data_IF_760661557381
#
_entry.id   IF_760661557381
#
_cell.length_a   1.000
_cell.length_b   1.000
_cell.length_c   1.000
_cell.angle_alpha   90.00
_cell.angle_beta   90.00
_cell.angle_gamma   90.00
#
_symmetry.space_group_name_H-M   'P 1'
#
loop_
_entity.id
_entity.type
_entity.pdbx_description
1 polymer ?
#
# COMPACT_ATOMS: atom_id res chain seq x y z
N UNK A 1 0.33 10.06 -2.54
CA UNK A 1 -0.09 9.06 -2.31
C UNK A 1 1.14 8.26 -2.32
N UNK A 2 1.63 7.08 -0.82
CA UNK A 2 2.63 5.84 -0.98
C UNK A 2 2.25 5.07 -1.77
N UNK A 3 3.49 4.98 -2.60
CA UNK A 3 3.11 3.56 -3.08
C UNK A 3 4.30 2.02 -1.97
N UNK A 4 4.05 1.23 -2.10
CA UNK A 4 4.85 0.13 -1.83
C UNK A 4 6.03 0.40 -2.43
N UNK A 5 7.43 0.26 -2.00
CA UNK A 5 8.23 -0.20 -1.65
C UNK A 5 8.96 -1.24 -2.63
N UNK A 6 8.20 -2.15 -2.76
CA UNK A 6 8.48 -4.07 -3.35
C UNK A 6 7.46 -4.05 -4.10
N UNK A 7 6.26 -4.44 -4.00
CA UNK A 7 5.15 -4.77 -5.38
C UNK A 7 4.31 -3.28 -6.30
N UNK A 8 5.10 -2.38 -5.57
CA UNK A 8 4.46 -0.96 -6.49
C UNK A 8 3.23 -0.63 -6.43
N UNK A 9 2.34 -1.06 -5.20
CA UNK A 9 1.22 -1.29 -5.18
C UNK A 9 0.73 0.40 -4.82
N UNK A 10 -0.18 1.26 -5.96
CA UNK A 10 -0.50 2.27 -5.48
C UNK A 10 -1.87 2.76 -5.08
N UNK A 11 -2.36 3.78 -5.35
CA UNK A 11 -3.85 3.90 -5.28
C UNK A 11 -4.73 3.75 -6.76
N UNK A 12 -5.60 2.67 -6.49
CA UNK A 12 -6.15 2.90 -7.44
C UNK A 12 -7.51 3.60 -7.45
N UNK A 13 -8.08 4.24 -8.95
CA UNK A 13 -9.04 5.47 -9.27
C UNK A 13 -9.95 4.52 -9.79
N UNK A 14 -11.57 5.16 -9.65
CA UNK A 14 -12.78 4.43 -10.15
C UNK A 14 -13.54 5.32 -9.49
N UNK A 15 -15.08 4.58 -9.73
CA UNK A 15 -16.16 5.66 -9.24
C UNK A 15 -16.87 4.19 -8.50
N UNK A 16 -17.48 5.21 -7.47
CA UNK A 16 -18.46 4.60 -6.74
C UNK A 16 -19.65 4.23 -7.74
N UNK A 17 -20.65 3.82 -7.48
CA UNK A 17 -22.12 3.68 -7.92
C UNK A 17 -22.76 3.50 -7.14
N UNK A 18 -24.14 4.47 -6.67
CA UNK A 18 -24.85 4.36 -5.90
C UNK A 18 -26.21 3.32 -6.42
N UNK A 19 -27.18 2.75 -5.35
CA UNK A 19 -28.51 2.31 -6.04
C UNK A 19 -29.26 2.75 -7.32
N UNK A 20 -29.16 4.01 -7.39
CA UNK A 20 -29.70 4.80 -8.46
C UNK A 20 -28.61 5.03 -9.37
N UNK A 21 -27.80 4.07 -9.98
CA UNK A 21 -26.46 4.37 -10.75
C UNK A 21 -25.89 5.82 -11.09
N UNK A 22 -25.91 6.53 -10.28
CA UNK A 22 -24.83 7.71 -10.18
C UNK A 22 -24.15 7.37 -9.80
N UNK A 23 -22.40 7.92 -10.81
CA UNK A 23 -21.44 7.69 -10.71
C UNK A 23 -20.60 8.70 -9.88
N UNK A 24 -19.56 8.70 -8.82
CA UNK A 24 -18.80 9.42 -8.62
C UNK A 24 -17.61 8.99 -8.22
N UNK A 25 -16.78 10.00 -8.57
CA UNK A 25 -15.17 9.81 -8.22
C UNK A 25 -14.79 8.97 -7.13
N UNK A 26 -14.26 8.35 -7.13
CA UNK A 26 -13.66 7.36 -5.91
C UNK A 26 -12.14 6.72 -6.05
N UNK A 27 -11.15 7.22 -4.68
CA UNK A 27 -10.07 6.29 -4.81
C UNK A 27 -10.08 5.61 -3.55
N UNK A 28 -9.69 4.30 -4.62
CA UNK A 28 -9.00 3.54 -3.35
C UNK A 28 -7.47 2.93 -3.04
N UNK A 29 -7.39 3.45 -1.39
CA UNK A 29 -6.01 3.68 -1.30
C UNK A 29 -6.02 2.56 -0.54
N UNK A 30 -4.61 1.66 -1.31
CA UNK A 30 -3.31 0.70 -0.84
C UNK A 30 -3.35 0.60 0.50
N UNK A 31 -3.12 -0.12 1.50
CA UNK A 31 -2.83 -0.06 2.92
C UNK A 31 -1.69 0.08 3.03
N UNK A 32 -0.53 0.80 2.89
CA UNK A 32 0.70 0.96 3.07
C UNK A 32 0.94 1.79 4.22
N UNK A 33 1.81 0.90 4.64
CA UNK A 33 2.38 1.61 6.31
C UNK A 33 3.69 2.07 5.96
N UNK A 34 4.29 3.06 6.79
CA UNK A 34 5.53 3.13 7.22
C UNK A 34 6.18 2.23 8.15
N UNK A 35 7.36 1.66 7.94
CA UNK A 35 7.85 0.47 8.79
C UNK A 35 9.56 0.52 8.85
N UNK A 36 9.72 0.22 10.03
CA UNK A 36 11.57 -0.01 10.14
C UNK A 36 11.69 -1.64 9.16
N UNK A 37 12.32 -1.41 8.38
CA UNK A 37 12.74 -2.88 7.67
C UNK A 37 14.63 -3.04 7.63
N UNK A 38 14.80 -4.35 8.05
CA UNK A 38 15.89 -4.68 7.91
C UNK A 38 16.73 -4.75 6.37
N UNK A 39 17.29 -3.95 5.63
CA UNK A 39 17.55 -3.72 4.24
C UNK A 39 19.18 -3.74 4.45
N UNK A 40 19.96 -5.22 3.78
CA UNK A 40 21.61 -4.99 3.82
C UNK A 40 22.22 -5.13 4.96
N UNK A 41 21.56 -5.28 6.16
CA UNK A 41 22.26 -5.12 7.38
C UNK A 41 21.82 -3.89 8.41
N UNK A 42 21.13 -2.91 7.44
CA UNK A 42 21.03 -1.40 7.78
C UNK A 42 19.77 -1.25 8.18
N UNK A 43 18.72 -0.93 9.48
CA UNK A 43 17.58 -0.93 9.37
C UNK A 43 17.32 0.83 8.43
N UNK A 44 16.14 0.66 7.61
CA UNK A 44 15.22 1.68 7.18
C UNK A 44 14.27 1.92 7.07
N UNK A 45 13.88 3.39 7.05
CA UNK A 45 12.23 3.13 7.28
C UNK A 45 11.25 3.19 5.92
N UNK A 46 10.68 2.49 5.03
CA UNK A 46 10.21 2.33 4.07
C UNK A 46 8.54 2.01 4.25
N UNK A 47 8.33 2.66 2.98
CA UNK A 47 6.62 2.42 2.89
C UNK A 47 6.41 0.91 2.38
N UNK A 48 5.79 0.18 2.77
CA UNK A 48 5.76 -0.75 2.78
C UNK A 48 4.11 -1.31 2.64
N UNK A 49 3.34 -1.91 1.76
CA UNK A 49 1.96 -2.81 1.58
C UNK A 49 1.65 -3.83 2.94
N UNK A 50 0.49 -3.84 3.51
CA UNK A 50 0.27 -5.21 4.56
C UNK A 50 0.59 -6.64 3.73
N UNK A 51 0.28 -6.79 2.48
CA UNK A 51 0.38 -7.49 1.86
C UNK A 51 2.05 -8.23 1.95
N UNK A 52 2.71 -7.58 1.28
CA UNK A 52 4.29 -7.53 1.79
C UNK A 52 4.62 -8.02 3.21
N UNK A 53 4.27 -7.22 3.87
CA UNK A 53 4.34 -7.54 5.08
C UNK A 53 3.78 -9.07 5.62
N UNK A 54 2.34 -9.34 5.38
CA UNK A 54 1.97 -10.57 5.26
C UNK A 54 2.42 -11.49 5.09
N UNK A 55 3.28 -11.38 3.73
CA UNK A 55 3.83 -12.07 2.55
C UNK A 55 5.60 -12.87 3.35
N UNK A 56 6.03 -12.22 3.90
CA UNK A 56 7.16 -12.04 4.92
C UNK A 56 8.69 -12.09 4.01
N UNK A 57 8.08 -10.86 3.06
CA UNK A 57 8.93 -10.85 1.85
C UNK A 57 9.48 -9.38 2.49
N UNK A 58 9.60 -8.89 4.08
CA UNK A 58 9.91 -8.17 5.02
C UNK A 58 10.27 -8.16 6.01
N UNK A 59 11.42 -8.39 6.42
CA UNK A 59 11.76 -8.30 8.05
C UNK A 59 11.64 -7.13 8.52
N UNK A 60 10.87 -6.87 9.86
CA UNK A 60 10.62 -5.90 10.57
C UNK A 60 12.10 -5.24 11.18
N UNK A 61 12.75 -4.27 11.46
CA UNK A 61 13.74 -4.27 11.85
C UNK A 61 13.27 -4.35 13.94
#
# INVERSE_FOLDING_TARGET
MAKCAICSKATHFGNAVSHSHRRSNKIWKSNVKSVKVKVNGGSKKMNVCTSCLKSGLVERA
#
